data_IF_027717907570
#
_entry.id   IF_027717907570
#
_cell.length_a   1.000
_cell.length_b   1.000
_cell.length_c   1.000
_cell.angle_alpha   90.00
_cell.angle_beta   90.00
_cell.angle_gamma   90.00
#
_symmetry.space_group_name_H-M   'P 1'
#
loop_
_entity.id
_entity.type
_entity.pdbx_description
1 polymer ?
#
# COMPACT_ATOMS: atom_id res chain seq x y z
N UNK A 1 3.94 -35.67 36.84
CA UNK A 1 3.18 -35.59 35.95
C UNK A 1 2.79 -34.74 35.25
N UNK A 2 4.02 -33.43 34.57
CA UNK A 2 3.59 -32.19 34.72
C UNK A 2 2.57 -31.97 33.22
N UNK A 3 1.55 -31.26 32.99
CA UNK A 3 0.76 -30.75 31.79
C UNK A 3 1.33 -30.26 30.48
N UNK A 4 1.59 -30.69 29.71
CA UNK A 4 2.09 -29.81 28.44
C UNK A 4 1.01 -28.96 28.26
N UNK A 5 1.29 -27.38 28.35
CA UNK A 5 0.89 -26.36 27.80
C UNK A 5 0.71 -26.81 26.60
N UNK A 6 -0.19 -26.02 26.60
CA UNK A 6 -1.28 -26.28 24.93
C UNK A 6 -0.47 -25.27 24.30
N UNK A 7 -0.43 -25.87 22.61
CA UNK A 7 0.06 -25.57 21.52
C UNK A 7 -0.07 -23.86 20.99
N UNK A 8 0.47 -22.58 21.62
CA UNK A 8 -0.23 -21.55 20.92
C UNK A 8 -0.66 -21.29 19.43
N UNK A 9 -1.88 -21.46 18.98
CA UNK A 9 -3.17 -21.38 18.62
C UNK A 9 -1.73 -19.69 17.63
N UNK A 10 -2.11 -20.27 16.41
CA UNK A 10 -1.17 -19.26 14.95
C UNK A 10 -2.36 -18.39 15.08
N UNK A 11 -1.88 -17.08 15.53
CA UNK A 11 -3.03 -15.76 15.56
C UNK A 11 -3.07 -15.75 14.00
N UNK A 12 -4.69 -15.65 13.60
CA UNK A 12 -4.95 -15.03 12.73
C UNK A 12 -4.25 -13.91 11.94
N UNK A 13 -3.46 -13.55 11.01
CA UNK A 13 -3.41 -12.19 10.80
C UNK A 13 -4.61 -11.67 10.43
N UNK A 14 -5.06 -10.33 11.12
CA UNK A 14 -6.24 -9.62 10.89
C UNK A 14 -6.03 -9.20 9.58
N UNK A 15 -7.47 -8.61 9.09
CA UNK A 15 -7.69 -8.23 7.79
C UNK A 15 -6.67 -6.64 7.49
N UNK A 16 -6.93 -5.92 9.00
CA UNK A 16 -6.30 -4.84 8.82
C UNK A 16 -4.75 -5.07 9.30
N UNK A 17 -3.84 -5.73 9.63
CA UNK A 17 -2.47 -6.13 9.53
C UNK A 17 -2.15 -6.26 8.04
N UNK A 18 -3.10 -7.06 7.46
CA UNK A 18 -2.79 -7.19 6.25
C UNK A 18 -2.67 -6.26 4.98
N UNK A 19 -3.95 -5.34 5.52
CA UNK A 19 -3.58 -4.17 4.84
C UNK A 19 -2.85 -2.98 4.58
N UNK A 20 -2.38 -3.07 6.23
CA UNK A 20 -1.12 -2.41 6.88
C UNK A 20 0.18 -2.81 6.09
N UNK A 21 0.17 -4.00 6.46
CA UNK A 21 1.41 -4.97 5.60
C UNK A 21 2.06 -4.14 4.29
N UNK A 22 0.47 -4.42 3.20
CA UNK A 22 0.68 -4.78 2.06
C UNK A 22 0.81 -2.98 1.64
N UNK A 23 0.12 -1.57 2.59
CA UNK A 23 0.54 -0.36 2.23
C UNK A 23 1.87 -0.28 2.94
N UNK A 24 2.65 -0.89 3.60
CA UNK A 24 4.14 -0.49 3.84
C UNK A 24 4.73 -1.09 2.76
N UNK A 25 4.41 -2.01 1.73
CA UNK A 25 5.39 -2.70 1.32
C UNK A 25 4.88 -1.41 -0.34
N UNK A 26 3.86 -1.24 -0.60
CA UNK A 26 3.25 -0.72 -2.03
C UNK A 26 4.41 1.01 -1.64
N UNK A 27 4.14 1.73 -0.38
CA UNK A 27 4.68 2.97 0.03
C UNK A 27 6.32 2.47 -0.22
N UNK A 28 6.90 1.66 0.01
CA UNK A 28 8.46 1.12 -0.74
C UNK A 28 8.47 1.30 -1.96
N UNK A 29 7.59 0.52 -3.41
CA UNK A 29 7.95 0.26 -4.50
C UNK A 29 7.48 2.19 -5.17
N UNK A 30 6.46 2.48 -4.02
CA UNK A 30 6.74 3.92 -4.68
C UNK A 30 8.37 5.01 -4.40
N UNK A 31 8.50 4.86 -3.32
CA UNK A 31 9.96 5.74 -2.96
C UNK A 31 11.03 4.86 -3.97
N UNK A 32 10.82 3.73 -4.36
CA UNK A 32 11.93 3.24 -5.34
C UNK A 32 11.76 3.43 -6.59
N UNK A 33 10.50 4.04 -7.10
CA UNK A 33 9.98 4.21 -7.98
C UNK A 33 9.81 5.69 -8.19
N UNK A 34 9.89 6.63 -7.35
CA UNK A 34 10.28 7.90 -7.56
C UNK A 34 11.82 8.27 -7.69
N UNK A 35 12.74 7.04 -7.10
CA UNK A 35 14.46 6.97 -7.27
C UNK A 35 14.95 6.48 -8.56
N UNK A 36 14.00 5.77 -9.04
CA UNK A 36 14.68 4.69 -10.55
C UNK A 36 13.94 5.65 -11.51
N UNK A 37 12.81 6.13 -11.66
CA UNK A 37 12.10 6.59 -12.80
C UNK A 37 11.44 5.63 -13.71
N UNK A 38 11.30 4.05 -13.29
CA UNK A 38 10.73 2.94 -13.50
C UNK A 38 9.85 2.04 -12.63
N UNK A 39 9.03 1.48 -13.22
CA UNK A 39 8.13 0.54 -12.94
C UNK A 39 8.70 -0.43 -11.80
N UNK A 40 8.48 -0.83 -10.85
CA UNK A 40 9.12 -1.70 -9.41
C UNK A 40 8.05 -3.01 -9.65
N UNK A 41 8.44 -4.37 -9.82
CA UNK A 41 8.23 -5.02 -10.02
C UNK A 41 8.39 -5.68 -8.41
N UNK A 42 7.43 -7.15 -8.22
CA UNK A 42 7.49 -8.55 -6.99
C UNK A 42 8.77 -8.32 -7.29
N UNK A 43 9.66 -9.03 -7.48
CA UNK A 43 11.47 -9.32 -7.97
C UNK A 43 12.11 -8.19 -7.42
N UNK A 44 12.15 -7.15 -7.64
CA UNK A 44 12.91 -5.98 -7.72
C UNK A 44 12.30 -5.83 -5.98
N UNK A 45 10.72 -5.62 -5.67
CA UNK A 45 10.69 -5.01 -4.47
C UNK A 45 11.26 -6.12 -3.40
N UNK A 46 11.16 -7.49 -3.95
CA UNK A 46 11.57 -8.80 -2.45
C UNK A 46 13.04 -8.27 -2.45
N UNK A 47 14.07 -8.40 -3.45
CA UNK A 47 15.81 -7.77 -3.55
C UNK A 47 15.60 -6.43 -2.47
N UNK A 48 14.79 -5.53 -2.27
CA UNK A 48 15.16 -4.33 -1.89
C UNK A 48 14.39 -4.02 -0.22
N UNK A 49 13.32 -5.32 0.01
CA UNK A 49 12.77 -5.19 1.39
C UNK A 49 13.23 -6.56 1.81
N UNK A 50 14.40 -7.17 1.63
CA UNK A 50 14.87 -8.14 2.11
C UNK A 50 13.48 -9.58 2.31
N UNK A 51 12.48 -9.57 1.39
CA UNK A 51 11.55 -10.23 1.64
C UNK A 51 11.15 -11.03 1.07
N UNK A 52 11.30 -12.76 1.30
CA UNK A 52 11.06 -13.65 0.34
C UNK A 52 9.70 -13.40 -0.56
N UNK A 53 9.87 -13.70 -2.14
CA UNK A 53 9.15 -13.41 -2.91
C UNK A 53 7.84 -14.07 -2.86
N UNK A 54 7.84 -15.35 -2.64
CA UNK A 54 6.42 -16.07 -1.92
C UNK A 54 5.97 -15.24 -0.84
N UNK A 55 6.61 -14.62 -0.10
CA UNK A 55 5.87 -14.21 0.89
C UNK A 55 4.94 -12.36 0.26
N UNK A 56 5.71 -11.99 -0.57
CA UNK A 56 5.13 -10.50 -1.27
C UNK A 56 3.93 -11.41 -2.20
N UNK A 57 3.64 -12.26 -2.61
CA UNK A 57 2.83 -13.10 -3.54
C UNK A 57 1.32 -13.07 -2.19
N UNK A 58 1.94 -13.17 -1.05
CA UNK A 58 0.07 -13.29 0.14
C UNK A 58 -0.15 -11.63 0.06
N UNK A 59 0.43 -10.69 -0.52
CA UNK A 59 0.07 -9.76 -0.24
C UNK A 59 0.14 -8.90 -1.86
N UNK A 60 0.25 -9.50 -2.73
CA UNK A 60 -0.15 -8.98 -4.19
C UNK A 60 -0.56 -10.08 -4.83
N UNK A 61 -1.34 -10.11 -5.69
CA UNK A 61 -1.49 -11.29 -6.80
C UNK A 61 -0.75 -11.52 -7.51
N UNK A 62 0.10 -10.00 -8.51
CA UNK A 62 0.99 -9.60 -9.50
C UNK A 62 1.49 -8.39 -9.32
N UNK A 63 2.27 -8.27 -10.40
CA UNK A 63 2.98 -6.96 -10.76
C UNK A 63 2.04 -5.94 -10.63
N UNK A 64 1.11 -6.23 -11.37
CA UNK A 64 0.22 -5.31 -11.64
C UNK A 64 -0.77 -4.53 -10.93
N UNK A 65 -0.95 -5.77 -9.70
CA UNK A 65 -2.01 -5.39 -8.31
C UNK A 65 -0.87 -4.45 -7.76
N UNK A 66 0.33 -4.63 -7.13
CA UNK A 66 1.60 -4.12 -6.96
C UNK A 66 1.73 -2.69 -7.80
N UNK A 67 1.17 -2.64 -8.77
CA UNK A 67 1.55 -1.51 -9.26
C UNK A 67 0.79 0.06 -8.90
N UNK A 68 -0.81 -0.73 -8.94
CA UNK A 68 -2.30 -0.09 -8.14
C UNK A 68 -2.30 0.05 -7.43
N UNK A 69 -1.56 -0.58 -6.36
CA UNK A 69 -1.91 -0.18 -5.13
C UNK A 69 -0.31 0.94 -4.83
N UNK A 70 0.65 1.35 -5.90
CA UNK A 70 1.62 1.99 -5.90
C UNK A 70 0.60 3.58 -6.25
N UNK A 71 0.07 3.32 -7.35
CA UNK A 71 -0.87 4.54 -8.83
C UNK A 71 -1.80 4.64 -7.51
N UNK A 72 -2.59 3.85 -6.53
CA UNK A 72 -3.17 4.57 -5.37
C UNK A 72 -2.92 5.49 -4.59
N UNK A 73 -0.81 4.82 -3.81
CA UNK A 73 -0.57 5.83 -3.10
C UNK A 73 -0.75 7.04 -3.74
N UNK A 74 -0.02 7.25 -5.14
CA UNK A 74 0.87 8.62 -5.95
C UNK A 74 -0.80 9.73 -5.99
N UNK A 75 -1.56 8.98 -6.05
CA UNK A 75 -3.21 9.69 -6.50
C UNK A 75 -3.77 10.59 -4.84
N UNK A 76 -3.43 9.44 -4.15
CA UNK A 76 -4.20 9.62 -2.50
C UNK A 76 -4.47 11.54 -2.44
N UNK A 77 -2.86 12.11 -2.29
CA UNK A 77 -3.13 13.14 -2.11
C UNK A 77 -3.41 13.93 -2.56
N UNK A 78 -2.90 13.88 -4.21
CA UNK A 78 -4.33 14.99 -5.10
C UNK A 78 -5.74 14.26 -5.09
N UNK A 79 -6.02 13.53 -4.71
CA UNK A 79 -7.58 13.03 -4.44
C UNK A 79 -8.08 13.88 -2.87
N UNK A 80 -7.26 13.60 -2.04
CA UNK A 80 -7.56 14.63 -0.62
C UNK A 80 -8.00 15.81 -1.13
N UNK A 81 -6.80 16.99 -1.72
CA UNK A 81 -7.32 17.86 -2.36
C UNK A 81 -8.43 18.07 -2.78
N UNK A 82 -8.63 17.01 -3.75
CA UNK A 82 -10.11 17.53 -4.66
C UNK A 82 -11.45 17.62 -3.29
N UNK A 83 -11.00 16.52 -2.88
CA UNK A 83 -12.12 16.03 -2.23
C UNK A 83 -12.64 17.14 -1.19
N UNK A 84 -10.93 18.25 -0.71
CA UNK A 84 -11.73 19.18 0.12
C UNK A 84 -12.36 20.27 -0.40
N UNK A 85 -11.68 20.47 -1.72
CA UNK A 85 -12.22 21.60 -2.23
C UNK A 85 -14.08 21.28 -3.11
N UNK A 86 -14.19 20.23 -3.46
CA UNK A 86 -15.67 19.75 -3.82
C UNK A 86 -16.25 20.22 -2.09
N UNK A 87 -15.99 19.66 -1.27
CA UNK A 87 -16.09 19.46 0.28
C UNK A 87 -16.86 21.22 0.54
N UNK A 88 -15.94 22.28 0.07
CA UNK A 88 -15.80 23.35 0.72
C UNK A 88 -17.48 24.17 0.39
N UNK A 89 -17.54 25.13 1.29
CA UNK A 89 -18.67 25.88 0.80
C UNK A 89 -18.57 26.95 -0.07
N UNK A 90 -17.18 26.97 -1.12
CA UNK A 90 -17.06 28.02 -2.13
C UNK A 90 -18.36 27.95 -3.78
N UNK A 91 -17.85 29.02 -3.63
CA UNK A 91 -18.84 29.58 -5.02
C UNK A 91 -18.30 28.27 -6.32
N UNK A 92 -18.89 27.90 -7.25
CA UNK A 92 -18.63 27.00 -8.08
C UNK A 92 -17.39 27.12 -9.42
N UNK A 93 -17.22 29.13 -9.48
CA UNK A 93 -16.22 29.03 -10.04
C UNK A 93 -14.82 29.49 -9.27
N UNK A 94 -15.10 29.44 -7.53
CA UNK A 94 -14.10 29.69 -6.77
C UNK A 94 -13.50 28.41 -6.57
N UNK A 95 -14.36 27.30 -6.55
CA UNK A 95 -14.01 25.37 -6.42
C UNK A 95 -13.29 24.99 -7.69
N UNK A 96 -13.74 25.34 -8.99
CA UNK A 96 -12.47 25.20 -10.47
C UNK A 96 -11.43 26.10 -10.20
N UNK A 97 -11.18 27.11 -9.56
CA UNK A 97 -9.64 27.37 -9.85
C UNK A 97 -9.02 26.71 -8.57
N UNK A 98 -9.62 26.64 -7.27
CA UNK A 98 -8.56 25.62 -6.45
C UNK A 98 -8.36 24.49 -6.66
N UNK A 99 -9.19 23.56 -6.98
CA UNK A 99 -8.74 22.14 -8.05
C UNK A 99 -8.02 21.85 -9.06
#
# INVERSE_FOLDING_TARGET
MVPLATGGKGQAVSEEEILEERRRLATLALELTKKRGKEITLSILATESETPRIRLEQFFEDDSDLFESVAELWMEKHISIMEEVVASDLPPNRKMYEF
#
